data_IF_863311503622
#
_entry.id   IF_863311503622
#
_cell.length_a   1.000
_cell.length_b   1.000
_cell.length_c   1.000
_cell.angle_alpha   90.00
_cell.angle_beta   90.00
_cell.angle_gamma   90.00
#
_symmetry.space_group_name_H-M   'P 1'
#
loop_
_entity.id
_entity.type
_entity.pdbx_description
1 polymer ?
#
# COMPACT_ATOMS: atom_id res chain seq x y z
N UNK A 1 -18.48 9.12 -34.39
CA UNK A 1 -17.72 9.69 -34.18
C UNK A 1 -18.36 10.57 -32.95
N UNK A 2 -17.32 11.07 -32.24
CA UNK A 2 -16.93 11.65 -30.73
C UNK A 2 -17.90 12.88 -30.88
N UNK A 3 -17.83 13.66 -31.95
CA UNK A 3 -18.44 14.76 -32.21
C UNK A 3 -20.06 14.60 -32.47
N UNK A 4 -20.21 13.92 -33.16
CA UNK A 4 -22.10 13.50 -32.97
C UNK A 4 -22.24 13.33 -32.03
N UNK A 5 -21.61 12.18 -31.27
CA UNK A 5 -22.23 12.03 -29.68
C UNK A 5 -22.69 13.72 -28.87
N UNK A 6 -21.09 14.23 -29.18
CA UNK A 6 -21.08 15.35 -28.11
C UNK A 6 -22.63 16.31 -28.71
N UNK A 7 -22.61 16.33 -29.71
CA UNK A 7 -24.06 17.20 -30.18
C UNK A 7 -25.04 17.04 -29.81
N UNK A 8 -25.91 15.24 -30.22
CA UNK A 8 -26.25 14.54 -29.42
C UNK A 8 -26.87 15.24 -27.77
N UNK A 9 -25.91 15.02 -27.12
CA UNK A 9 -25.99 15.54 -25.59
C UNK A 9 -25.83 16.97 -25.80
N UNK A 10 -25.94 17.73 -26.41
CA UNK A 10 -26.32 19.40 -26.45
C UNK A 10 -27.74 19.49 -27.09
N UNK A 11 -28.13 18.29 -28.01
CA UNK A 11 -29.25 18.14 -28.49
C UNK A 11 -30.52 17.53 -26.99
N UNK A 12 -30.29 17.00 -26.14
CA UNK A 12 -30.51 17.10 -25.24
C UNK A 12 -30.54 17.69 -23.83
N UNK A 13 -30.00 19.16 -24.11
CA UNK A 13 -30.11 20.31 -23.44
C UNK A 13 -28.82 20.18 -22.53
N UNK A 14 -27.93 19.25 -22.77
CA UNK A 14 -26.20 19.34 -22.03
C UNK A 14 -25.30 20.58 -22.71
N UNK A 15 -25.07 21.16 -21.85
CA UNK A 15 -23.85 22.75 -22.08
C UNK A 15 -22.67 21.96 -22.34
N UNK A 16 -22.05 21.63 -23.55
CA UNK A 16 -21.07 21.02 -23.95
C UNK A 16 -20.03 22.34 -24.36
N UNK A 17 -18.89 22.20 -23.70
CA UNK A 17 -17.70 23.03 -24.05
C UNK A 17 -16.68 22.14 -24.40
N UNK A 18 -16.35 22.47 -25.85
CA UNK A 18 -15.26 21.59 -26.54
C UNK A 18 -13.68 22.77 -27.08
N UNK A 19 -12.57 21.84 -26.82
CA UNK A 19 -11.29 22.43 -27.31
C UNK A 19 -10.55 22.20 -28.57
N UNK A 20 -10.89 22.02 -29.50
CA UNK A 20 -10.60 21.99 -30.86
C UNK A 20 -9.04 22.11 -31.29
N UNK A 21 -8.49 21.24 -32.39
CA UNK A 21 -7.67 21.90 -32.63
C UNK A 21 -7.61 21.00 -34.19
N UNK A 22 -7.81 22.13 -34.66
CA UNK A 22 -7.23 22.40 -36.92
C UNK A 22 -8.76 20.78 -37.30
N UNK A 23 -10.09 21.62 -36.73
CA UNK A 23 -11.19 21.29 -37.04
C UNK A 23 -11.40 20.46 -38.67
N UNK A 24 -11.86 19.98 -39.18
CA UNK A 24 -12.08 19.30 -40.52
C UNK A 24 -13.51 20.57 -40.54
N UNK A 25 -13.69 21.07 -42.04
CA UNK A 25 -14.22 21.65 -42.33
C UNK A 25 -16.07 21.37 -41.67
N UNK A 26 -16.66 20.33 -41.87
CA UNK A 26 -17.87 19.51 -41.53
C UNK A 26 -17.45 19.32 -39.86
N UNK A 27 -16.69 19.37 -39.47
CA UNK A 27 -16.68 19.50 -37.58
C UNK A 27 -17.01 20.97 -37.47
N UNK A 28 -16.40 22.03 -37.33
CA UNK A 28 -16.68 23.38 -37.38
C UNK A 28 -17.69 23.70 -37.50
N UNK A 29 -18.48 23.27 -39.23
CA UNK A 29 -20.21 23.40 -38.62
C UNK A 29 -21.32 23.22 -37.67
N UNK A 30 -20.87 21.45 -37.04
CA UNK A 30 -21.31 21.14 -35.99
C UNK A 30 -21.89 21.85 -34.53
N UNK A 31 -20.71 22.95 -34.79
CA UNK A 31 -20.76 23.91 -33.68
C UNK A 31 -21.65 25.03 -33.36
N UNK A 32 -22.57 24.87 -32.40
CA UNK A 32 -23.73 26.24 -32.01
C UNK A 32 -22.99 27.46 -31.96
N UNK A 33 -22.09 27.52 -31.17
CA UNK A 33 -20.84 28.68 -30.80
C UNK A 33 -19.93 28.59 -31.34
N UNK A 34 -18.84 29.34 -31.38
CA UNK A 34 -17.51 29.44 -31.51
C UNK A 34 -16.72 30.55 -30.42
N UNK A 35 -15.54 30.13 -29.54
CA UNK A 35 -15.58 31.33 -28.79
C UNK A 35 -13.74 31.14 -29.01
N UNK A 36 -13.32 32.22 -29.53
CA UNK A 36 -11.97 32.66 -29.68
C UNK A 36 -10.71 33.43 -29.19
N UNK A 37 -10.30 32.57 -28.67
CA UNK A 37 -9.53 33.70 -26.93
C UNK A 37 -7.68 33.42 -27.86
N UNK A 38 -7.22 34.49 -28.05
CA UNK A 38 -6.02 35.03 -28.62
C UNK A 38 -4.67 35.34 -27.56
N UNK A 39 -3.99 35.07 -27.47
CA UNK A 39 -2.60 35.30 -26.34
C UNK A 39 -2.96 36.23 -25.47
N UNK A 40 -2.67 36.00 -23.95
CA UNK A 40 -3.15 36.47 -23.00
C UNK A 40 -4.54 36.35 -22.63
N UNK A 41 -5.20 35.13 -23.22
CA UNK A 41 -6.76 34.93 -22.65
C UNK A 41 -7.56 36.32 -23.30
N UNK A 42 -7.23 37.33 -24.30
CA UNK A 42 -8.00 38.21 -24.85
C UNK A 42 -9.24 37.43 -26.06
N UNK A 43 -10.20 37.71 -25.41
CA UNK A 43 -11.37 37.11 -26.53
C UNK A 43 -11.53 38.38 -28.01
N UNK A 44 -11.18 37.75 -28.64
CA UNK A 44 -11.78 37.93 -29.64
C UNK A 44 -12.60 37.77 -30.84
N UNK A 45 -13.39 36.80 -30.60
CA UNK A 45 -14.51 36.28 -31.30
C UNK A 45 -15.60 35.17 -30.23
N UNK A 46 -17.23 35.79 -30.81
CA UNK A 46 -17.71 34.83 -30.11
C UNK A 46 -19.34 34.76 -30.64
N UNK A 47 -19.53 33.56 -31.22
CA UNK A 47 -20.70 33.86 -32.30
C UNK A 47 -20.94 32.35 -33.01
N UNK A 48 -21.52 32.30 -34.39
CA UNK A 48 -21.48 31.41 -35.35
C UNK A 48 -20.40 31.19 -35.52
N UNK A 49 -19.88 29.62 -35.86
CA UNK A 49 -18.69 29.17 -36.83
C UNK A 49 -18.27 29.73 -37.93
N UNK A 50 -19.07 29.99 -38.41
CA UNK A 50 -19.66 30.04 -40.17
C UNK A 50 -18.99 31.64 -40.40
N UNK A 51 -19.91 32.50 -39.47
CA UNK A 51 -19.64 34.06 -39.33
C UNK A 51 -18.19 34.43 -38.65
N UNK A 52 -17.56 33.75 -38.50
CA UNK A 52 -16.17 34.22 -37.92
C UNK A 52 -15.56 34.49 -38.83
N UNK A 53 -15.51 33.39 -39.99
CA UNK A 53 -14.69 33.80 -41.39
C UNK A 53 -14.85 35.15 -41.91
N UNK A 54 -16.29 35.89 -41.95
CA UNK A 54 -16.34 36.55 -42.40
C UNK A 54 -15.71 38.15 -41.73
N UNK A 55 -16.30 37.82 -40.67
CA UNK A 55 -16.12 38.62 -39.04
C UNK A 55 -14.38 38.74 -39.55
N UNK A 56 -13.52 38.11 -39.19
CA UNK A 56 -12.16 38.40 -39.35
C UNK A 56 -11.93 38.90 -40.91
N UNK A 57 -12.34 38.09 -41.68
CA UNK A 57 -11.98 39.13 -43.50
C UNK A 57 -12.58 40.53 -43.33
N UNK A 58 -13.91 40.81 -43.04
CA UNK A 58 -14.58 42.01 -42.59
C UNK A 58 -13.70 43.06 -41.67
N UNK A 59 -12.89 42.61 -40.76
CA UNK A 59 -12.25 43.07 -39.61
C UNK A 59 -11.00 43.76 -40.07
N UNK A 60 -10.26 43.33 -41.29
CA UNK A 60 -9.25 43.46 -42.41
C UNK A 60 -8.98 44.80 -43.62
N UNK A 61 -10.50 44.55 -44.04
CA UNK A 61 -11.24 45.05 -45.66
C UNK A 61 -10.33 43.84 -46.14
N UNK A 62 -10.31 42.87 -46.19
CA UNK A 62 -10.26 41.74 -47.24
C UNK A 62 -11.26 42.01 -48.16
N UNK A 63 -10.61 41.65 -49.83
CA UNK A 63 -11.48 41.45 -50.86
C UNK A 63 -12.07 39.99 -50.41
N UNK A 64 -13.00 39.99 -51.07
CA UNK A 64 -14.37 38.90 -50.60
C UNK A 64 -14.77 38.71 -49.31
N UNK A 65 -14.53 39.77 -48.57
CA UNK A 65 -15.04 39.81 -47.06
C UNK A 65 -16.39 38.98 -46.78
N UNK A 66 -17.05 38.84 -47.75
CA UNK A 66 -18.63 38.31 -47.79
C UNK A 66 -18.60 37.29 -47.51
N UNK A 67 -17.66 36.82 -48.40
CA UNK A 67 -17.79 35.03 -48.47
C UNK A 67 -17.03 33.91 -47.18
N UNK A 68 -17.92 33.68 -46.50
CA UNK A 68 -17.42 32.74 -45.47
C UNK A 68 -17.46 31.56 -45.34
N UNK A 69 -17.93 30.67 -47.07
CA UNK A 69 -18.30 29.55 -47.73
C UNK A 69 -17.76 29.40 -49.08
N UNK A 70 -17.28 28.12 -49.13
CA UNK A 70 -16.45 28.09 -50.93
C UNK A 70 -18.37 28.14 -51.80
N UNK A 71 -18.83 29.26 -52.55
CA UNK A 71 -20.03 28.66 -53.38
C UNK A 71 -20.07 27.48 -53.85
N UNK A 72 -19.09 26.83 -54.69
CA UNK A 72 -19.53 25.64 -55.24
C UNK A 72 -19.05 24.66 -54.51
N UNK A 73 -18.62 24.33 -53.62
CA UNK A 73 -18.42 22.92 -52.43
C UNK A 73 -19.46 23.26 -51.47
N UNK A 74 -19.55 24.44 -50.30
CA UNK A 74 -20.03 24.71 -49.44
C UNK A 74 -18.84 24.52 -48.45
N UNK A 75 -17.81 24.43 -48.49
CA UNK A 75 -16.56 24.41 -47.70
C UNK A 75 -15.90 25.38 -47.01
N UNK A 76 -15.71 25.17 -45.40
CA UNK A 76 -15.35 26.75 -44.52
C UNK A 76 -14.10 25.76 -44.17
N UNK A 77 -13.23 26.63 -44.34
CA UNK A 77 -11.55 26.64 -43.91
C UNK A 77 -11.40 27.39 -42.58
N UNK A 78 -11.40 27.01 -41.89
CA UNK A 78 -10.88 27.21 -40.29
C UNK A 78 -9.40 28.23 -40.20
N UNK A 79 -8.58 27.39 -41.10
CA UNK A 79 -7.65 27.94 -40.93
C UNK A 79 -7.29 29.60 -41.39
N UNK A 80 -8.05 29.61 -42.44
CA UNK A 80 -8.36 31.02 -42.85
C UNK A 80 -8.49 32.42 -41.90
N UNK A 81 -9.17 31.72 -40.59
CA UNK A 81 -9.32 32.64 -39.28
C UNK A 81 -7.50 32.62 -38.82
N UNK A 82 -6.80 31.63 -38.39
CA UNK A 82 -5.59 31.72 -37.94
C UNK A 82 -4.07 32.82 -38.85
N UNK A 83 -4.46 32.15 -40.02
CA UNK A 83 -3.85 33.18 -41.02
C UNK A 83 -4.08 34.79 -41.02
N UNK A 84 -5.22 34.86 -40.57
CA UNK A 84 -5.52 36.48 -40.31
C UNK A 84 -5.04 36.88 -39.19
N UNK A 85 -5.16 36.21 -38.17
CA UNK A 85 -5.21 36.68 -36.80
C UNK A 85 -3.68 36.81 -36.65
N UNK A 86 -2.49 36.05 -37.48
CA UNK A 86 -1.32 35.65 -37.32
C UNK A 86 -0.78 36.07 -38.35
N UNK A 87 -0.90 36.99 -39.09
CA UNK A 87 -0.53 38.03 -40.32
C UNK A 87 0.46 38.60 -39.39
N UNK A 88 2.00 38.62 -39.87
CA UNK A 88 2.97 39.49 -39.39
C UNK A 88 3.37 40.50 -40.44
N UNK A 89 3.74 41.30 -39.85
CA UNK A 89 4.42 42.44 -40.67
C UNK A 89 5.59 42.15 -41.00
N UNK A 90 6.07 42.71 -42.63
CA UNK A 90 6.64 42.57 -43.55
C UNK A 90 7.86 43.91 -43.14
N UNK A 91 8.72 43.76 -43.49
CA UNK A 91 9.63 44.38 -43.10
C UNK A 91 10.38 45.02 -44.72
N UNK A 92 10.69 46.36 -44.82
CA UNK A 92 11.35 46.86 -45.76
C UNK A 92 11.89 46.06 -46.91
N UNK A 93 12.80 45.32 -46.47
CA UNK A 93 13.52 44.00 -47.47
C UNK A 93 12.30 43.04 -47.60
N UNK A 94 11.21 42.81 -47.23
CA UNK A 94 9.91 42.08 -47.86
C UNK A 94 10.03 40.86 -46.70
N UNK A 95 10.71 40.59 -45.75
CA UNK A 95 11.01 39.78 -44.88
C UNK A 95 9.48 39.96 -43.48
N UNK A 96 9.36 38.87 -43.04
CA UNK A 96 8.56 38.59 -42.42
C UNK A 96 8.85 39.44 -40.81
N UNK A 97 8.31 39.65 -40.22
CA UNK A 97 9.17 40.14 -38.89
C UNK A 97 8.32 39.60 -37.63
N UNK A 98 8.90 39.84 -36.36
CA UNK A 98 8.19 38.60 -35.54
C UNK A 98 6.73 39.22 -34.89
N UNK A 99 6.51 40.77 -35.13
CA UNK A 99 5.28 41.30 -34.74
C UNK A 99 4.06 41.14 -35.52
N UNK A 100 3.15 40.45 -34.88
CA UNK A 100 2.13 41.17 -35.37
C UNK A 100 1.42 41.92 -36.30
N UNK A 101 0.70 41.64 -37.20
CA UNK A 101 0.28 42.95 -37.83
C UNK A 101 -0.89 43.89 -36.88
N UNK A 102 -1.56 42.41 -36.37
CA UNK A 102 -2.78 43.20 -34.95
C UNK A 102 -2.40 42.67 -34.20
N UNK A 103 -2.36 43.29 -32.71
CA UNK A 103 -1.92 42.44 -31.56
C UNK A 103 -3.33 41.78 -30.82
N UNK A 104 -3.20 41.32 -30.02
CA UNK A 104 -4.35 40.30 -29.49
C UNK A 104 -5.19 41.33 -28.58
N UNK A 105 -4.23 42.52 -28.11
CA UNK A 105 -5.71 43.33 -27.44
C UNK A 105 -6.49 44.16 -28.32
N UNK A 106 -6.02 44.33 -29.64
CA UNK A 106 -6.63 45.34 -30.20
C UNK A 106 -7.61 44.75 -31.34
N UNK A 107 -7.41 43.66 -31.37
CA UNK A 107 -8.60 42.38 -31.77
C UNK A 107 -9.45 42.26 -30.88
N UNK A 108 -9.53 42.12 -29.10
CA UNK A 108 -10.87 42.62 -28.31
C UNK A 108 -11.21 43.65 -28.38
N UNK A 109 -10.62 44.66 -28.76
CA UNK A 109 -10.94 45.79 -28.69
C UNK A 109 -12.17 46.08 -30.10
N UNK A 110 -11.20 45.55 -31.43
CA UNK A 110 -12.67 45.60 -32.26
C UNK A 110 -13.65 44.59 -31.94
N UNK A 111 -13.12 43.77 -31.64
CA UNK A 111 -14.38 42.83 -30.79
C UNK A 111 -15.47 43.41 -29.61
N UNK A 112 -15.05 43.61 -29.01
CA UNK A 112 -15.67 45.00 -27.65
C UNK A 112 -16.74 46.01 -28.84
N UNK A 113 -16.04 46.67 -29.83
CA UNK A 113 -17.04 47.67 -30.46
C UNK A 113 -18.30 46.60 -31.52
N UNK A 114 -17.91 45.14 -31.89
CA UNK A 114 -19.07 44.85 -32.63
C UNK A 114 -20.01 44.32 -31.72
N UNK A 115 -19.60 43.60 -30.89
CA UNK A 115 -20.22 42.79 -29.88
C UNK A 115 -20.98 43.46 -29.04
N UNK A 116 -22.30 43.57 -28.82
CA UNK A 116 -23.44 43.83 -28.59
C UNK A 116 -24.24 42.85 -27.33
N UNK A 117 -23.74 42.98 -26.07
CA UNK A 117 -23.84 42.36 -25.10
C UNK A 117 -25.54 42.31 -25.24
N UNK A 118 -26.16 41.39 -25.59
CA UNK A 118 -27.31 40.91 -25.14
C UNK A 118 -27.57 40.76 -23.80
N UNK A 119 -28.77 41.80 -23.47
CA UNK A 119 -28.91 41.52 -21.91
C UNK A 119 -29.55 39.74 -21.46
N UNK A 120 -28.67 39.42 -20.41
CA UNK A 120 -28.87 38.08 -19.90
C UNK A 120 -29.83 38.09 -19.07
N UNK A 121 -31.04 37.69 -19.20
CA UNK A 121 -32.14 37.32 -18.34
C UNK A 121 -31.66 36.32 -17.20
N UNK A 122 -31.28 36.70 -16.45
CA UNK A 122 -30.96 36.21 -15.11
C UNK A 122 -32.49 35.00 -15.31
N UNK A 123 -32.14 34.08 -15.05
CA UNK A 123 -32.94 33.11 -14.53
C UNK A 123 -33.31 32.73 -12.87
N UNK A 124 -34.39 33.30 -12.60
CA UNK A 124 -35.14 33.64 -11.41
C UNK A 124 -34.71 32.33 -10.34
N UNK A 125 -34.50 31.16 -10.84
CA UNK A 125 -34.65 30.21 -10.25
C UNK A 125 -33.02 29.07 -10.56
N UNK A 126 -32.62 28.71 -9.77
CA UNK A 126 -31.76 27.75 -10.39
C UNK A 126 -32.36 26.77 -10.58
N UNK A 127 -31.69 25.99 -11.91
CA UNK A 127 -32.84 24.73 -12.49
C UNK A 127 -32.02 23.55 -11.46
N UNK A 128 -32.94 22.69 -11.38
CA UNK A 128 -32.54 21.56 -10.29
C UNK A 128 -31.45 20.95 -10.93
N UNK A 129 -30.76 20.51 -10.08
CA UNK A 129 -29.53 19.74 -10.65
C UNK A 129 -30.36 17.80 -11.04
N UNK A 130 -30.25 17.36 -12.36
CA UNK A 130 -30.99 15.87 -12.39
C UNK A 130 -29.56 15.24 -12.27
N UNK A 131 -28.40 15.48 -11.62
CA UNK A 131 -26.89 14.71 -11.32
C UNK A 131 -27.55 13.73 -10.45
N UNK A 132 -28.07 12.44 -10.76
CA UNK A 132 -27.72 11.80 -9.70
C UNK A 132 -26.58 10.60 -9.19
N UNK A 133 -26.15 11.32 -8.31
CA UNK A 133 -24.31 10.86 -7.86
C UNK A 133 -25.08 9.22 -7.45
N UNK A 134 -24.21 7.93 -8.17
CA UNK A 134 -24.36 6.99 -7.52
C UNK A 134 -23.93 6.62 -5.79
N UNK A 135 -24.84 5.96 -5.35
CA UNK A 135 -24.37 5.72 -3.50
C UNK A 135 -22.63 4.87 -3.69
N UNK A 136 -22.13 5.23 -2.99
CA UNK A 136 -20.70 5.40 -2.49
C UNK A 136 -20.95 3.63 -2.97
N UNK A 137 -21.17 2.47 -2.40
CA UNK A 137 -21.27 1.15 -2.43
C UNK A 137 -21.48 0.61 -4.00
N UNK A 138 -22.09 1.69 -4.38
CA UNK A 138 -22.68 1.34 -6.33
C UNK A 138 -21.20 1.67 -7.12
N UNK A 139 -20.88 3.05 -7.05
CA UNK A 139 -19.30 3.53 -7.03
C UNK A 139 -18.27 2.70 -6.94
N UNK A 140 -18.05 1.76 -5.23
CA UNK A 140 -17.09 0.89 -5.28
C UNK A 140 -17.12 -0.27 -6.25
N UNK A 141 -18.50 -0.74 -6.18
CA UNK A 141 -18.71 -2.13 -7.11
C UNK A 141 -18.25 -1.61 -8.53
N UNK A 142 -18.77 -0.66 -9.35
CA UNK A 142 -18.41 0.00 -10.66
C UNK A 142 -16.93 -0.29 -11.02
N UNK A 143 -15.98 1.07 -9.93
CA UNK A 143 -14.81 0.83 -9.67
C UNK A 143 -14.08 -0.40 -9.79
N UNK A 144 -14.68 -1.59 -9.03
CA UNK A 144 -14.04 -2.92 -8.98
C UNK A 144 -14.41 -3.63 -10.49
N UNK A 145 -15.42 -3.39 -10.84
CA UNK A 145 -15.79 -4.64 -12.13
C UNK A 145 -15.14 -3.64 -13.05
N UNK A 146 -14.46 -2.39 -13.33
CA UNK A 146 -14.16 -2.02 -14.34
C UNK A 146 -12.30 -2.63 -14.23
N UNK A 147 -11.78 -2.38 -13.02
CA UNK A 147 -10.70 -2.88 -12.99
C UNK A 147 -10.19 -4.56 -13.01
N UNK A 148 -11.14 -5.07 -12.47
CA UNK A 148 -11.20 -6.89 -12.60
C UNK A 148 -11.12 -6.86 -14.12
N UNK A 149 -12.30 -6.36 -14.85
CA UNK A 149 -11.94 -6.13 -16.32
C UNK A 149 -10.91 -5.93 -17.11
N UNK A 150 -10.42 -4.68 -16.56
CA UNK A 150 -9.27 -4.52 -17.29
C UNK A 150 -8.35 -5.53 -16.62
N UNK A 151 -8.16 -6.12 -15.74
CA UNK A 151 -6.93 -7.21 -15.00
C UNK A 151 -7.36 -8.40 -16.09
N UNK A 152 -8.11 -8.69 -16.08
CA UNK A 152 -8.78 -10.30 -16.99
C UNK A 152 -8.35 -10.09 -18.35
N UNK A 153 -8.52 -9.24 -19.17
CA UNK A 153 -7.93 -8.99 -20.52
C UNK A 153 -6.67 -8.51 -20.70
N UNK A 154 -5.80 -8.27 -19.62
CA UNK A 154 -4.25 -8.55 -19.56
C UNK A 154 -3.81 -9.82 -19.13
N UNK A 155 -4.17 -10.54 -20.52
CA UNK A 155 -3.31 -11.98 -20.15
C UNK A 155 -2.05 -12.02 -19.60
N UNK A 156 -1.16 -11.24 -19.82
CA UNK A 156 0.35 -10.98 -19.64
C UNK A 156 0.22 -10.99 -17.61
N UNK A 157 -0.43 -10.38 -17.48
CA UNK A 157 -1.01 -9.86 -16.09
C UNK A 157 -1.29 -10.88 -15.53
N UNK A 158 -2.34 -11.47 -15.80
CA UNK A 158 -2.82 -12.98 -15.33
C UNK A 158 -1.71 -13.89 -15.17
N UNK A 159 -0.99 -14.11 -16.25
CA UNK A 159 -0.39 -15.67 -16.46
C UNK A 159 0.63 -15.41 -15.12
N UNK A 160 1.12 -14.35 -15.53
CA UNK A 160 2.44 -14.25 -14.40
C UNK A 160 2.44 -14.15 -12.86
N UNK A 161 1.19 -13.17 -12.50
CA UNK A 161 0.69 -13.32 -11.35
C UNK A 161 -0.15 -14.65 -10.56
N UNK A 162 -0.84 -15.66 -11.32
CA UNK A 162 -1.17 -16.72 -11.22
C UNK A 162 -0.18 -17.78 -11.05
N UNK A 163 0.94 -17.96 -11.81
CA UNK A 163 2.03 -18.74 -12.14
C UNK A 163 3.32 -18.32 -10.84
N UNK A 164 3.43 -17.00 -10.77
CA UNK A 164 4.53 -16.99 -9.95
C UNK A 164 4.74 -17.46 -8.56
N UNK A 165 2.78 -17.36 -7.68
CA UNK A 165 2.83 -18.00 -6.58
C UNK A 165 3.37 -19.55 -6.34
N UNK A 166 2.97 -20.42 -6.93
CA UNK A 166 2.69 -21.92 -7.65
C UNK A 166 4.18 -22.14 -7.43
N UNK A 167 5.10 -21.32 -8.82
CA UNK A 167 6.35 -21.82 -9.12
C UNK A 167 7.23 -21.41 -8.08
N UNK A 168 7.11 -20.30 -7.08
CA UNK A 168 8.18 -19.74 -6.02
C UNK A 168 7.79 -20.61 -4.94
N UNK A 169 6.60 -21.68 -4.36
CA UNK A 169 6.29 -22.63 -3.37
C UNK A 169 7.12 -23.61 -3.95
N UNK A 170 6.85 -24.28 -5.40
CA UNK A 170 7.48 -25.32 -5.96
C UNK A 170 9.07 -25.30 -5.60
N UNK A 171 9.53 -24.43 -6.48
CA UNK A 171 11.15 -23.62 -6.00
C UNK A 171 11.87 -23.94 -4.61
N UNK A 172 10.89 -23.25 -3.51
CA UNK A 172 11.34 -23.05 -2.34
C UNK A 172 11.23 -24.44 -1.63
N UNK A 173 10.14 -25.26 -1.61
CA UNK A 173 9.97 -26.61 -1.22
C UNK A 173 10.89 -27.35 -1.25
N UNK A 174 11.35 -27.14 -3.13
CA UNK A 174 11.89 -28.06 -3.66
C UNK A 174 13.39 -28.36 -3.13
N UNK A 175 13.99 -26.96 -3.27
CA UNK A 175 15.33 -26.69 -2.63
C UNK A 175 15.17 -27.03 -1.06
N UNK A 176 14.27 -26.91 -0.58
CA UNK A 176 14.44 -27.50 1.52
C UNK A 176 14.37 -28.49 1.65
N UNK A 177 13.67 -29.59 0.60
CA UNK A 177 13.30 -30.75 1.11
C UNK A 177 14.59 -31.77 1.25
N UNK A 178 14.78 -32.01 2.36
CA UNK A 178 16.23 -32.40 2.72
C UNK A 178 15.87 -33.85 3.20
N UNK A 179 17.08 -34.71 2.12
CA UNK A 179 16.60 -36.18 2.25
C UNK A 179 18.08 -36.73 3.45
N UNK A 180 18.01 -37.49 4.62
CA UNK A 180 18.52 -38.00 5.14
C UNK A 180 19.77 -39.34 4.64
N UNK A 181 20.07 -39.47 4.31
CA UNK A 181 20.94 -40.51 3.79
C UNK A 181 21.79 -41.37 4.36
N UNK A 182 21.91 -40.78 5.78
CA UNK A 182 23.06 -41.39 6.72
C UNK A 182 22.26 -42.80 7.36
N UNK A 183 21.22 -43.37 6.75
CA UNK A 183 20.59 -44.70 7.31
C UNK A 183 20.41 -45.97 6.56
N UNK A 184 20.87 -45.27 4.46
CA UNK A 184 20.72 -46.43 3.81
C UNK A 184 19.17 -46.04 3.08
N UNK A 185 18.33 -45.27 3.54
CA UNK A 185 16.88 -44.92 2.92
C UNK A 185 16.93 -43.96 2.32
N UNK A 186 16.97 -43.65 1.14
CA UNK A 186 16.26 -42.48 0.22
C UNK A 186 14.85 -41.70 0.65
N UNK A 187 13.89 -42.16 1.93
CA UNK A 187 12.72 -41.50 2.03
C UNK A 187 12.96 -40.08 2.78
N UNK A 188 12.30 -39.16 2.48
CA UNK A 188 12.00 -38.24 3.22
C UNK A 188 11.32 -37.96 4.33
N UNK A 189 11.53 -37.80 5.53
CA UNK A 189 11.05 -38.28 6.74
C UNK A 189 10.72 -36.76 7.56
N UNK A 190 9.91 -36.19 7.53
CA UNK A 190 9.57 -34.80 7.59
C UNK A 190 10.03 -34.17 9.27
N UNK A 191 9.82 -34.90 10.10
CA UNK A 191 10.86 -35.08 11.59
C UNK A 191 11.73 -34.56 11.54
N UNK A 192 12.92 -35.33 10.66
CA UNK A 192 14.51 -35.30 10.24
C UNK A 192 14.34 -33.76 9.34
N UNK A 193 13.68 -33.00 8.91
CA UNK A 193 13.95 -31.98 8.18
C UNK A 193 14.33 -30.84 9.03
N UNK A 194 15.77 -30.50 8.99
CA UNK A 194 15.85 -29.16 9.75
C UNK A 194 15.94 -28.24 9.00
N UNK A 195 15.44 -27.54 7.85
CA UNK A 195 15.21 -26.63 6.75
C UNK A 195 13.67 -26.07 7.18
N UNK A 196 12.86 -27.00 7.78
CA UNK A 196 11.27 -26.33 7.67
C UNK A 196 11.51 -25.09 8.35
N UNK A 197 12.15 -24.54 9.52
CA UNK A 197 12.60 -22.89 9.79
C UNK A 197 12.49 -22.00 8.67
N UNK A 198 13.61 -22.58 7.89
CA UNK A 198 14.31 -21.56 6.89
C UNK A 198 12.82 -21.37 5.67
N UNK A 199 12.26 -22.80 5.52
CA UNK A 199 11.04 -22.32 4.60
C UNK A 199 10.19 -21.90 5.11
N UNK A 200 9.55 -21.89 6.09
CA UNK A 200 8.46 -20.84 6.83
C UNK A 200 9.02 -19.61 6.74
N UNK A 201 10.45 -18.87 6.94
CA UNK A 201 10.67 -17.25 7.17
C UNK A 201 10.74 -17.31 5.52
N UNK A 202 11.22 -18.16 4.49
CA UNK A 202 10.88 -17.46 3.22
C UNK A 202 9.44 -17.09 2.65
N UNK A 203 8.81 -18.40 3.10
CA UNK A 203 7.49 -18.17 2.94
C UNK A 203 6.81 -17.26 3.09
N UNK A 204 7.02 -16.03 4.40
CA UNK A 204 6.52 -15.57 5.36
C UNK A 204 7.65 -14.18 3.97
N UNK A 205 8.66 -14.25 3.50
CA UNK A 205 8.97 -12.89 2.40
C UNK A 205 8.46 -13.19 1.20
N UNK A 206 8.20 -13.75 0.67
CA UNK A 206 7.77 -14.40 -0.62
C UNK A 206 5.99 -13.91 -0.45
N UNK A 207 5.17 -14.19 0.54
CA UNK A 207 4.08 -13.35 1.02
C UNK A 207 4.43 -11.95 0.68
N UNK A 208 5.20 -11.54 1.68
CA UNK A 208 5.58 -9.47 1.78
C UNK A 208 5.66 -9.47 0.36
N UNK A 209 6.56 -10.28 -0.13
CA UNK A 209 7.37 -9.52 -1.86
C UNK A 209 5.81 -9.28 -2.95
N UNK A 210 5.24 -10.66 -3.14
CA UNK A 210 4.47 -10.77 -3.72
C UNK A 210 2.90 -9.73 -3.52
N UNK A 211 2.38 -9.44 -2.11
CA UNK A 211 1.54 -8.35 -1.92
C UNK A 211 2.20 -6.99 -1.87
N UNK A 212 3.53 -6.61 -2.02
CA UNK A 212 4.24 -5.48 -2.06
C UNK A 212 4.37 -4.99 -3.78
N UNK A 213 4.51 -6.29 -4.39
CA UNK A 213 5.21 -6.11 -6.33
C UNK A 213 3.64 -6.51 -6.62
N UNK A 214 2.81 -6.29 -6.38
CA UNK A 214 1.08 -6.30 -7.47
C UNK A 214 1.11 -5.44 -6.72
N UNK A 215 0.39 -4.35 -4.96
CA UNK A 215 -0.05 -3.81 -5.35
C UNK A 215 0.58 -1.84 -5.69
N UNK A 216 2.21 -2.24 -5.66
CA UNK A 216 2.96 -1.03 -5.99
C UNK A 216 2.73 0.10 -7.33
N UNK A 217 2.01 -0.63 -7.98
CA UNK A 217 1.75 0.15 -9.76
C UNK A 217 0.05 0.43 -9.88
N UNK A 218 -0.38 0.19 -8.57
CA UNK A 218 -2.22 0.42 -8.88
C UNK A 218 -2.77 1.51 -9.17
N UNK A 219 -2.62 2.65 -7.83
CA UNK A 219 -2.63 4.16 -8.06
C UNK A 219 -2.06 5.01 -9.14
N UNK A 220 -0.75 4.07 -8.87
CA UNK A 220 0.10 5.35 -10.14
C UNK A 220 -0.56 5.65 -11.80
N UNK A 221 -0.75 4.03 -12.09
CA UNK A 221 -1.24 3.43 -13.25
C UNK A 221 -2.34 4.09 -13.82
N UNK A 222 -3.24 4.47 -12.78
CA UNK A 222 -4.80 5.33 -12.61
C UNK A 222 -4.95 6.08 -12.59
N UNK A 223 -3.79 7.49 -12.03
CA UNK A 223 -3.06 8.50 -11.73
C UNK A 223 -3.57 9.15 -12.61
N UNK A 224 -3.52 9.44 -14.36
CA UNK A 224 -4.29 9.87 -15.54
C UNK A 224 -5.60 9.87 -15.38
N UNK A 225 -6.24 8.88 -15.07
CA UNK A 225 -7.77 8.67 -15.20
C UNK A 225 -8.65 9.20 -13.94
N UNK A 226 -7.71 9.15 -12.82
CA UNK A 226 -8.35 9.87 -11.70
C UNK A 226 -8.25 11.25 -11.62
N UNK A 227 -7.35 11.64 -11.91
CA UNK A 227 -7.53 13.42 -12.83
C UNK A 227 -8.49 14.00 -13.66
N UNK A 228 -8.53 12.81 -14.88
CA UNK A 228 -9.95 13.50 -15.39
C UNK A 228 -11.18 12.94 -14.83
N UNK A 229 -11.63 12.23 -13.92
CA UNK A 229 -12.48 11.68 -13.72
C UNK A 229 -12.83 12.75 -12.32
N UNK A 230 -12.03 13.74 -11.99
CA UNK A 230 -12.15 14.02 -10.90
C UNK A 230 -13.24 15.40 -10.57
N UNK A 231 -13.86 15.64 -11.47
CA UNK A 231 -14.70 16.81 -11.52
C UNK A 231 -16.21 15.80 -11.81
N UNK A 232 -16.44 14.68 -11.68
CA UNK A 232 -17.31 14.14 -11.38
C UNK A 232 -17.84 13.69 -10.02
N UNK A 233 -16.97 14.32 -9.35
CA UNK A 233 -17.06 13.91 -8.24
C UNK A 233 -17.54 12.53 -6.68
N UNK A 234 -16.33 11.77 -7.70
CA UNK A 234 -16.25 10.35 -7.26
C UNK A 234 -15.84 10.24 -5.71
N UNK A 235 -16.11 9.35 -5.26
CA UNK A 235 -15.96 8.73 -3.55
C UNK A 235 -15.01 8.29 -3.98
N UNK A 236 -13.37 9.23 -3.23
CA UNK A 236 -12.13 8.48 -3.19
C UNK A 236 -12.10 7.32 -2.23
N UNK A 237 -12.93 7.11 -1.40
CA UNK A 237 -12.90 6.00 -0.58
C UNK A 237 -13.64 4.80 -0.84
N UNK A 238 -14.73 5.26 -1.97
CA UNK A 238 -15.10 4.06 -2.65
C UNK A 238 -14.04 3.34 -3.97
N UNK A 239 -13.28 4.12 -4.06
CA UNK A 239 -11.87 3.92 -5.34
C UNK A 239 -11.20 3.42 -4.14
N UNK A 240 -10.71 3.23 -3.19
CA UNK A 240 -9.08 2.59 -2.35
C UNK A 240 -10.58 1.24 -1.87
N UNK A 241 -11.58 1.53 -1.51
CA UNK A 241 -11.72 0.13 -1.26
C UNK A 241 -11.98 -0.96 -2.46
N UNK A 242 -12.19 -0.56 -3.12
CA UNK A 242 -12.36 -1.39 -4.44
C UNK A 242 -10.88 -2.29 -4.93
N UNK A 243 -9.66 -1.11 -4.50
CA UNK A 243 -8.59 -1.81 -5.03
C UNK A 243 -8.24 -2.49 -3.60
N UNK A 244 -8.33 -2.63 -2.39
CA UNK A 244 -8.33 -3.26 -1.64
C UNK A 244 -8.72 -4.74 -1.62
N UNK A 245 -10.31 -4.63 -1.98
CA UNK A 245 -11.26 -5.75 -2.21
C UNK A 245 -10.62 -6.65 -3.51
N UNK A 246 -10.36 -6.19 -4.44
CA UNK A 246 -9.07 -6.92 -5.21
C UNK A 246 -8.09 -7.37 -4.95
N UNK A 247 -7.40 -6.38 -4.43
CA UNK A 247 -5.85 -6.53 -4.16
C UNK A 247 -5.99 -7.96 -2.99
N UNK A 248 -6.87 -7.96 -1.64
CA UNK A 248 -7.32 -9.07 -1.17
C UNK A 248 -7.47 -10.15 -1.74
N UNK A 249 -8.42 -9.82 -2.47
CA UNK A 249 -8.82 -11.49 -3.61
C UNK A 249 -7.73 -11.81 -4.44
N UNK A 250 -6.89 -11.66 -4.53
CA UNK A 250 -5.73 -12.03 -5.51
C UNK A 250 -4.70 -12.74 -5.10
N UNK A 251 -4.16 -11.90 -3.27
CA UNK A 251 -3.97 -12.18 -2.93
C UNK A 251 -4.16 -13.87 -1.72
N UNK A 252 -5.45 -13.72 -1.58
CA UNK A 252 -6.22 -14.94 -1.10
C UNK A 252 -6.02 -16.30 -2.12
N UNK A 253 -5.83 -15.48 -3.19
CA UNK A 253 -5.58 -17.02 -4.57
C UNK A 253 -4.29 -17.30 -4.66
N UNK A 254 -3.39 -16.34 -4.40
CA UNK A 254 -1.82 -16.69 -4.56
C UNK A 254 -1.25 -17.33 -3.27
N UNK A 255 -2.04 -16.99 -2.16
CA UNK A 255 -1.08 -17.80 -1.22
C UNK A 255 -1.80 -19.21 -0.80
N UNK A 256 -3.37 -19.45 -1.32
CA UNK A 256 -4.18 -20.98 -1.34
C UNK A 256 -3.08 -21.37 -2.32
N UNK A 257 -2.92 -21.12 -3.84
CA UNK A 257 -2.35 -21.80 -4.48
C UNK A 257 -0.32 -22.04 -4.24
N UNK A 258 0.43 -21.14 -2.92
CA UNK A 258 1.47 -21.16 -2.95
C UNK A 258 1.27 -22.45 -1.70
N UNK A 259 0.38 -21.84 -0.49
CA UNK A 259 0.42 -23.09 0.76
C UNK A 259 0.30 -24.38 0.06
N UNK A 260 -1.08 -24.65 -0.78
CA UNK A 260 -1.41 -26.15 -1.47
C UNK A 260 0.18 -26.79 -2.36
N UNK A 261 0.67 -25.76 -2.78
CA UNK A 261 2.19 -26.54 -3.44
C UNK A 261 3.48 -26.60 -2.59
N UNK A 262 3.35 -25.86 -1.03
CA UNK A 262 4.52 -26.11 -0.21
C UNK A 262 4.07 -27.33 0.25
N UNK A 263 2.95 -26.80 1.10
CA UNK A 263 2.61 -28.01 1.67
C UNK A 263 2.43 -29.46 1.21
N UNK A 264 1.88 -29.37 -0.33
CA UNK A 264 2.28 -30.93 -0.63
C UNK A 264 2.95 -31.49 -0.75
N UNK A 265 4.72 -30.53 -1.15
CA UNK A 265 6.09 -31.30 -1.96
C UNK A 265 6.88 -31.25 -0.11
N UNK A 266 6.73 -30.96 0.74
CA UNK A 266 7.18 -30.87 2.01
C UNK A 266 5.99 -31.93 3.10
N UNK A 267 5.43 -32.32 2.60
CA UNK A 267 4.45 -33.38 3.02
C UNK A 267 3.75 -32.66 4.43
N UNK A 268 3.28 -31.57 4.43
CA UNK A 268 3.22 -30.81 5.78
C UNK A 268 1.66 -31.15 5.93
N UNK A 269 1.18 -31.66 7.20
CA UNK A 269 -0.39 -32.21 7.54
C UNK A 269 -1.12 -31.45 8.51
N UNK A 270 -2.05 -31.32 8.48
CA UNK A 270 -3.34 -30.74 9.51
C UNK A 270 -2.84 -29.00 9.44
N UNK A 271 -1.89 -28.73 9.05
CA UNK A 271 -1.67 -26.72 9.46
C UNK A 271 -2.29 -25.91 8.07
N UNK A 272 -3.14 -26.67 6.90
CA UNK A 272 -3.23 -25.75 5.86
C UNK A 272 -3.72 -23.95 6.37
N UNK A 273 -4.91 -24.53 7.32
CA UNK A 273 -5.30 -23.29 7.28
C UNK A 273 -4.80 -22.19 7.98
N UNK A 274 -3.99 -22.38 9.09
CA UNK A 274 -3.20 -21.68 9.77
C UNK A 274 -1.84 -21.27 8.88
N UNK A 275 -1.35 -21.79 7.66
CA UNK A 275 -0.21 -20.79 7.44
C UNK A 275 -1.01 -20.19 6.28
N UNK A 276 -2.33 -20.41 5.28
CA UNK A 276 -2.87 -19.99 4.48
C UNK A 276 -3.24 -18.69 5.40
N UNK A 277 -3.72 -18.50 6.49
CA UNK A 277 -3.78 -17.48 7.46
C UNK A 277 -3.03 -16.45 7.34
N UNK A 278 -2.03 -16.97 7.90
CA UNK A 278 -0.54 -16.25 8.46
C UNK A 278 -0.34 -15.46 7.10
N UNK A 279 -0.08 -16.27 6.16
CA UNK A 279 0.55 -15.81 4.95
C UNK A 279 -0.29 -14.97 4.11
N UNK A 280 -1.40 -15.34 4.01
CA UNK A 280 -2.64 -14.27 3.66
C UNK A 280 -2.77 -12.86 4.33
N UNK A 281 -2.79 -12.66 5.43
CA UNK A 281 -2.28 -11.59 6.32
C UNK A 281 -1.34 -10.70 6.06
N UNK A 282 -0.21 -11.14 5.96
CA UNK A 282 0.95 -11.01 5.80
C UNK A 282 1.01 -10.16 4.52
N UNK A 283 0.38 -10.87 3.21
CA UNK A 283 0.38 -10.46 2.47
C UNK A 283 -0.38 -9.06 2.19
N UNK A 284 -1.55 -9.41 2.67
CA UNK A 284 -2.50 -8.04 2.90
C UNK A 284 -2.10 -7.19 3.49
N UNK A 285 -0.87 -7.24 4.18
CA UNK A 285 -0.35 -5.96 5.38
C UNK A 285 0.76 -5.40 4.24
N UNK A 286 1.39 -6.10 2.96
CA UNK A 286 2.25 -5.59 2.24
C UNK A 286 1.42 -4.72 1.08
N UNK A 287 -0.18 -5.36 0.39
CA UNK A 287 -0.90 -5.15 -0.15
C UNK A 287 -1.40 -3.42 0.17
N UNK A 288 -1.58 -3.06 1.29
CA UNK A 288 -1.86 -1.69 2.20
C UNK A 288 -0.33 -1.01 2.15
N UNK A 289 0.85 -1.51 2.12
CA UNK A 289 1.97 -0.68 2.33
C UNK A 289 2.32 -0.50 0.84
N UNK A 290 2.18 -1.47 -0.33
CA UNK A 290 2.05 -0.57 -1.54
C UNK A 290 1.25 0.11 -2.00
N UNK A 291 0.29 -0.14 -1.93
CA UNK A 291 -0.92 1.41 -2.40
C UNK A 291 -0.72 2.79 -1.74
N UNK A 292 0.10 2.81 -0.50
CA UNK A 292 0.61 3.82 0.08
C UNK A 292 1.36 4.26 -0.88
N UNK A 293 2.93 3.47 -0.83
CA UNK A 293 3.64 3.62 -1.58
C UNK A 293 3.02 4.86 -3.25
N UNK A 294 2.09 3.73 -3.82
CA UNK A 294 1.66 4.19 -5.16
C UNK A 294 0.85 5.34 -5.11
N UNK A 295 0.63 5.79 -4.07
CA UNK A 295 -0.42 6.93 -4.16
C UNK A 295 1.00 8.10 -3.51
N UNK A 296 2.07 7.87 -3.21
CA UNK A 296 3.21 8.95 -2.90
C UNK A 296 4.03 9.48 -3.77
N UNK A 297 4.24 8.61 -4.61
CA UNK A 297 5.26 8.93 -5.59
C UNK A 297 4.52 8.58 -7.25
N UNK A 298 5.36 9.51 -8.02
CA UNK A 298 4.86 10.08 -9.26
C UNK A 298 5.65 9.09 -10.39
N UNK A 299 6.50 8.23 -10.14
CA UNK A 299 7.29 7.11 -11.14
C UNK A 299 7.03 5.92 -10.75
N UNK A 300 6.86 4.88 -11.26
CA UNK A 300 6.80 3.98 -11.08
C UNK A 300 8.59 3.04 -11.02
N UNK A 301 9.52 3.72 -12.03
CA UNK A 301 11.00 3.00 -11.96
C UNK A 301 11.18 3.95 -10.05
N UNK A 302 10.62 4.90 -9.21
CA UNK A 302 11.14 5.24 -8.35
C UNK A 302 10.55 3.73 -7.11
N UNK A 303 9.26 3.35 -7.42
CA UNK A 303 8.47 2.58 -6.63
C UNK A 303 9.44 1.25 -6.93
N UNK A 304 9.92 0.77 -8.06
CA UNK A 304 10.62 -0.55 -7.89
C UNK A 304 11.70 -0.41 -7.25
N UNK A 305 12.95 0.77 -7.04
CA UNK A 305 13.61 0.93 -6.42
C UNK A 305 13.52 0.86 -4.74
N UNK A 306 12.18 1.32 -4.35
CA UNK A 306 11.68 1.19 -2.84
C UNK A 306 11.55 -0.07 -2.09
N UNK A 307 10.74 -1.05 -3.08
CA UNK A 307 10.66 -2.35 -2.98
C UNK A 307 11.82 -3.12 -2.00
N UNK A 308 12.87 -3.31 -2.93
CA UNK A 308 13.63 -3.44 -2.40
C UNK A 308 14.84 -3.10 -0.72
N UNK A 309 14.44 -1.57 -0.58
CA UNK A 309 14.72 -1.14 0.13
C UNK A 309 13.50 -1.23 1.39
N UNK A 310 12.56 -1.37 1.32
CA UNK A 310 11.28 -2.01 2.34
C UNK A 310 11.91 -3.49 2.84
N UNK A 311 11.84 -4.21 1.84
CA UNK A 311 12.50 -5.61 2.15
C UNK A 311 12.84 -6.21 2.77
N UNK A 312 14.27 -5.49 1.94
CA UNK A 312 15.84 -6.05 3.24
C UNK A 312 15.44 -5.27 4.45
N UNK A 313 14.66 -4.49 5.04
CA UNK A 313 14.97 -4.23 6.59
C UNK A 313 14.04 -5.22 7.24
N UNK A 314 13.31 -5.73 6.44
CA UNK A 314 12.10 -6.94 7.04
C UNK A 314 12.88 -8.08 7.30
N UNK A 315 13.83 -8.42 6.52
CA UNK A 315 14.41 -9.69 6.04
C UNK A 315 15.31 -9.44 7.31
N UNK A 316 16.00 -8.63 7.60
CA UNK A 316 17.34 -8.45 8.86
C UNK A 316 17.32 -7.98 10.24
N UNK A 317 16.39 -7.34 9.95
CA UNK A 317 15.23 -6.64 11.16
C UNK A 317 14.25 -8.11 11.68
N UNK A 318 14.10 -9.44 11.42
CA UNK A 318 13.47 -10.21 11.97
C UNK A 318 13.73 -11.11 12.79
N UNK A 319 14.73 -11.16 13.11
CA UNK A 319 15.49 -12.10 14.51
C UNK A 319 15.76 -13.40 13.84
N UNK A 320 15.88 -13.53 12.31
CA UNK A 320 16.40 -14.64 11.91
C UNK A 320 17.60 -14.75 11.48
N UNK A 321 18.07 -14.07 10.08
CA UNK A 321 18.47 -13.78 9.23
C UNK A 321 19.95 -13.13 10.40
N UNK A 322 19.88 -12.28 11.04
CA UNK A 322 20.35 -11.40 12.17
C UNK A 322 19.65 -11.78 13.28
N UNK A 323 20.43 -12.21 14.58
CA UNK A 323 19.95 -12.77 15.97
C UNK A 323 20.14 -11.29 16.42
N UNK A 324 19.06 -11.29 17.11
CA UNK A 324 18.67 -9.70 17.85
C UNK A 324 19.67 -9.64 18.69
N UNK A 325 20.63 -10.53 19.48
CA UNK A 325 21.79 -10.03 20.26
C UNK A 325 22.71 -9.79 19.78
N UNK A 326 22.72 -10.09 18.52
CA UNK A 326 24.07 -9.70 17.76
C UNK A 326 24.24 -8.65 16.45
N UNK A 327 22.79 -7.73 17.52
CA UNK A 327 22.88 -6.40 16.21
C UNK A 327 23.95 -5.30 17.01
N UNK A 328 23.42 -4.36 16.14
CA UNK A 328 24.06 -3.44 16.82
C UNK A 328 24.21 -2.48 18.26
N UNK A 329 24.68 -2.37 18.73
CA UNK A 329 23.89 -2.28 20.58
C UNK A 329 23.65 -0.77 20.85
N UNK A 330 23.88 0.08 19.61
CA UNK A 330 23.15 1.03 19.60
C UNK A 330 21.94 0.55 19.09
N UNK A 331 21.36 -0.04 18.67
CA UNK A 331 19.44 -0.65 18.34
C UNK A 331 19.30 -2.16 18.53
N UNK A 332 20.10 -2.75 18.59
CA UNK A 332 20.05 -3.98 19.88
C UNK A 332 20.05 -3.98 21.48
N UNK A 333 19.36 -4.61 22.13
CA UNK A 333 19.71 -5.09 23.49
C UNK A 333 19.48 -6.58 23.80
N UNK A 334 20.74 -7.03 24.79
CA UNK A 334 19.94 -8.45 24.90
C UNK A 334 18.79 -8.92 25.51
N UNK A 335 18.66 -7.92 26.38
CA UNK A 335 17.06 -8.33 27.14
C UNK A 335 16.45 -8.69 26.15
N UNK A 336 15.98 -6.89 25.20
CA UNK A 336 14.84 -6.87 24.60
C UNK A 336 14.77 -6.82 23.38
N UNK A 337 13.80 -7.31 22.57
CA UNK A 337 13.51 -6.97 21.27
C UNK A 337 13.49 -5.52 21.04
N UNK A 338 14.10 -4.99 20.00
CA UNK A 338 14.55 -3.80 19.23
C UNK A 338 13.07 -3.06 18.87
N UNK A 339 12.99 -1.56 19.43
CA UNK A 339 11.25 -1.19 18.58
C UNK A 339 11.15 -1.45 17.35
N UNK A 340 12.41 -1.62 16.34
CA UNK A 340 12.41 -1.32 14.81
C UNK A 340 12.28 -2.57 14.47
N UNK A 341 12.64 -3.63 15.32
CA UNK A 341 12.35 -4.81 14.86
C UNK A 341 10.74 -5.59 15.25
N UNK A 342 10.33 -4.69 16.39
CA UNK A 342 8.79 -4.88 16.55
C UNK A 342 7.76 -3.96 15.50
N UNK A 343 8.41 -3.53 14.77
CA UNK A 343 7.85 -2.97 13.92
C UNK A 343 7.82 -3.93 12.41
N UNK A 344 8.49 -4.49 12.19
CA UNK A 344 8.69 -5.36 10.78
C UNK A 344 7.41 -6.71 11.29
N UNK A 345 6.56 -6.35 9.97
CA UNK A 345 5.42 -7.29 9.43
C UNK A 345 5.98 -9.27 9.46
N UNK A 346 7.37 -9.10 8.73
CA UNK A 346 8.30 -10.42 8.95
C UNK A 346 8.23 -11.48 10.22
N UNK A 347 8.91 -10.33 10.91
CA UNK A 347 8.99 -11.09 12.11
C UNK A 347 7.66 -11.67 12.79
N UNK A 348 6.48 -10.80 12.95
CA UNK A 348 5.48 -11.34 13.38
C UNK A 348 5.21 -12.46 12.81
N UNK A 349 4.78 -12.58 11.68
CA UNK A 349 4.49 -13.58 10.75
C UNK A 349 5.35 -14.91 10.97
N UNK A 350 6.51 -14.58 10.91
CA UNK A 350 7.43 -15.65 11.30
C UNK A 350 7.31 -16.19 12.66
N UNK A 351 7.23 -15.92 13.65
CA UNK A 351 6.99 -15.94 15.29
C UNK A 351 5.80 -16.66 15.19
N UNK A 352 4.76 -16.18 14.21
CA UNK A 352 3.78 -17.25 14.38
C UNK A 352 3.53 -18.50 13.31
N UNK A 353 3.76 -18.44 12.45
CA UNK A 353 4.33 -19.39 11.60
C UNK A 353 5.18 -20.51 12.29
N UNK A 354 6.31 -20.47 13.02
CA UNK A 354 7.03 -21.33 13.79
C UNK A 354 5.91 -21.61 14.52
N UNK A 355 5.29 -20.76 15.54
CA UNK A 355 4.95 -21.57 17.23
C UNK A 355 3.52 -22.34 16.03
N UNK A 356 2.50 -22.11 15.69
CA UNK A 356 2.02 -22.82 15.06
C UNK A 356 2.36 -23.98 14.73
N UNK A 357 3.48 -24.24 13.76
CA UNK A 357 3.84 -25.20 13.37
C UNK A 357 4.67 -26.20 14.55
N UNK A 358 5.04 -25.69 15.70
CA UNK A 358 5.93 -26.52 16.70
C UNK A 358 4.18 -27.07 17.21
N UNK A 359 3.61 -26.19 18.18
CA UNK A 359 2.24 -26.59 18.77
C UNK A 359 1.45 -27.13 18.21
N UNK A 360 0.68 -26.23 17.41
CA UNK A 360 -0.69 -27.02 16.23
C UNK A 360 -0.17 -28.62 15.83
N UNK A 361 0.99 -29.06 15.17
CA UNK A 361 0.71 -29.61 14.66
C UNK A 361 0.15 -31.50 15.03
N UNK A 362 -0.20 -32.47 14.00
CA UNK A 362 -1.04 -33.18 14.64
C UNK A 362 -0.68 -34.34 15.67
N UNK A 363 0.96 -34.44 15.67
CA UNK A 363 1.56 -35.00 16.70
C UNK A 363 1.93 -34.15 17.82
N UNK A 364 2.46 -32.78 18.05
CA UNK A 364 3.20 -32.07 19.19
C UNK A 364 1.79 -31.46 19.86
N UNK A 365 0.67 -31.34 19.15
CA UNK A 365 -0.91 -30.83 19.58
C UNK A 365 -1.12 -31.28 21.04
N UNK A 366 -1.00 -32.95 21.42
CA UNK A 366 -1.56 -33.65 22.15
C UNK A 366 -0.32 -33.24 23.20
N UNK A 367 1.16 -33.61 22.82
CA UNK A 367 2.15 -33.65 23.74
C UNK A 367 2.57 -31.90 24.48
N UNK A 368 2.13 -31.12 23.37
CA UNK A 368 2.32 -29.82 23.85
C UNK A 368 2.63 -29.25 25.23
N UNK A 369 1.41 -29.51 26.07
CA UNK A 369 0.84 -29.21 27.23
C UNK A 369 1.77 -30.04 28.59
N UNK A 370 2.19 -31.26 28.07
CA UNK A 370 3.53 -31.58 28.86
C UNK A 370 4.89 -31.11 28.67
N UNK A 371 5.50 -30.70 27.38
CA UNK A 371 6.38 -29.93 26.96
C UNK A 371 6.66 -28.55 27.42
N UNK A 372 5.44 -27.51 27.89
CA UNK A 372 5.37 -26.64 28.29
C UNK A 372 5.62 -26.96 29.88
N UNK A 373 4.90 -28.09 30.89
CA UNK A 373 5.12 -28.20 31.86
C UNK A 373 6.96 -28.46 32.17
N UNK A 374 7.69 -28.97 31.48
CA UNK A 374 8.91 -29.38 31.15
C UNK A 374 9.57 -28.74 30.91
N UNK A 375 9.41 -27.57 30.24
CA UNK A 375 10.50 -26.34 29.52
C UNK A 375 10.30 -25.80 30.80
N UNK A 376 8.94 -25.26 31.45
CA UNK A 376 8.78 -24.20 32.63
C UNK A 376 10.29 -24.91 33.38
N UNK A 377 9.41 -26.15 34.36
CA UNK A 377 10.93 -26.89 34.96
C UNK A 377 12.12 -26.86 34.68
N UNK A 378 12.79 -27.42 33.21
CA UNK A 378 14.39 -26.99 33.18
C UNK A 378 14.96 -25.41 33.11
N UNK A 379 13.52 -24.58 32.27
CA UNK A 379 13.83 -23.43 32.77
C UNK A 379 14.14 -22.66 34.31
N UNK A 380 13.45 -23.38 35.46
CA UNK A 380 13.33 -23.01 36.54
C UNK A 380 14.67 -23.76 37.54
N UNK A 381 14.80 -24.74 36.83
CA UNK A 381 15.99 -25.49 37.29
C UNK A 381 17.01 -25.03 36.65
N UNK A 382 18.01 -25.04 35.52
CA UNK A 382 18.54 -24.59 34.72
C UNK A 382 19.04 -22.69 34.95
N UNK A 383 17.80 -21.77 34.80
CA UNK A 383 18.43 -20.42 35.22
C UNK A 383 17.60 -20.00 35.78
N UNK A 384 16.47 -20.19 36.12
CA UNK A 384 15.33 -18.85 37.19
C UNK A 384 16.38 -19.42 39.10
N UNK A 385 16.13 -21.33 39.47
CA UNK A 385 17.00 -21.19 40.43
C UNK A 385 18.22 -20.51 41.00
N UNK A 386 19.35 -20.93 39.68
CA UNK A 386 20.71 -20.65 40.19
C UNK A 386 20.80 -18.60 40.25
N UNK A 387 20.05 -18.18 39.22
CA UNK A 387 19.62 -16.69 39.17
C UNK A 387 19.90 -16.26 40.62
N UNK A 388 18.32 -16.49 41.19
CA UNK A 388 18.12 -16.35 42.23
C UNK A 388 19.07 -16.32 43.39
N UNK A 389 19.52 -17.30 43.31
CA UNK A 389 20.67 -18.04 44.43
C UNK A 389 22.03 -16.83 44.44
N UNK A 390 22.13 -17.23 43.19
CA UNK A 390 23.04 -15.53 42.79
C UNK A 390 22.51 -14.22 43.32
N UNK A 391 22.00 -13.78 43.00
CA UNK A 391 21.25 -12.40 43.75
C UNK A 391 21.28 -12.63 45.38
N UNK A 392 20.75 -13.65 45.74
CA UNK A 392 20.61 -13.94 47.12
C UNK A 392 21.70 -13.63 47.80
N UNK A 393 22.88 -14.52 47.32
CA UNK A 393 24.47 -14.75 47.93
C UNK A 393 24.59 -13.48 47.96
N UNK A 394 24.45 -12.50 46.62
CA UNK A 394 25.47 -11.18 46.76
C UNK A 394 24.85 -10.40 47.63
N UNK A 395 23.31 -10.53 47.87
CA UNK A 395 22.56 -9.84 48.73
C UNK A 395 23.33 -10.01 50.67
N UNK A 396 23.61 -11.28 50.68
CA UNK A 396 23.66 -11.71 51.99
C UNK A 396 25.12 -10.99 52.19
N UNK A 397 25.95 -11.42 51.12
CA UNK A 397 27.75 -11.12 51.25
C UNK A 397 27.76 -9.62 51.37
N UNK A 398 26.98 -8.86 51.25
CA UNK A 398 26.70 -7.14 51.07
C UNK A 398 26.14 -6.77 52.31
N UNK A 399 25.16 -7.25 52.88
CA UNK A 399 24.13 -6.88 53.88
C UNK A 399 25.02 -6.58 55.03
N UNK A 400 25.98 -6.88 55.49
CA UNK A 400 26.48 -6.12 57.03
C UNK A 400 27.49 -5.11 56.39
N UNK A 401 27.44 -4.36 55.77
CA UNK A 401 28.44 -2.92 55.34
C UNK A 401 28.00 -2.46 53.97
N UNK A 402 26.76 -2.13 53.37
CA UNK A 402 26.47 -1.39 52.29
C UNK A 402 26.72 -0.27 51.99
N UNK A 403 27.53 0.28 51.57
CA UNK A 403 27.62 1.09 50.31
C UNK A 403 26.64 1.89 50.08
N UNK A 404 26.44 3.66 49.95
CA UNK A 404 25.42 3.69 49.77
C UNK A 404 24.82 2.96 47.98
N UNK A 405 25.38 2.81 47.17
CA UNK A 405 24.39 2.70 45.83
C UNK A 405 24.85 1.10 45.99
N UNK A 406 25.50 0.08 46.68
CA UNK A 406 25.42 -1.34 47.08
C UNK A 406 24.15 -1.58 47.52
N UNK A 407 23.64 -0.64 49.33
CA UNK A 407 22.44 -0.54 49.28
C UNK A 407 21.37 -0.86 48.51
N UNK A 408 21.59 0.35 47.55
CA UNK A 408 20.16 0.02 46.45
C UNK A 408 19.97 -1.04 45.50
N UNK A 409 21.39 -1.61 45.11
CA UNK A 409 21.51 -2.79 44.93
C UNK A 409 21.45 -3.95 45.53
N UNK A 410 21.58 -4.33 46.61
CA UNK A 410 21.05 -5.37 47.54
C UNK A 410 19.18 -5.34 47.70
N UNK A 411 18.76 -4.12 47.86
CA UNK A 411 17.21 -3.79 48.18
C UNK A 411 16.80 -4.25 46.99
N UNK A 412 17.47 -3.89 45.82
CA UNK A 412 16.65 -3.88 44.38
C UNK A 412 16.64 -6.13 44.24
N UNK A 413 18.13 -6.52 44.71
CA UNK A 413 18.21 -8.04 44.59
C UNK A 413 16.76 -8.64 45.20
N UNK A 414 16.58 -8.13 46.74
CA UNK A 414 15.62 -9.16 47.57
C UNK A 414 14.54 -8.92 46.90
N UNK A 415 13.85 -7.58 46.60
CA UNK A 415 12.81 -7.68 46.07
C UNK A 415 11.80 -8.24 44.92
N UNK A 416 13.52 -8.64 43.89
CA UNK A 416 13.20 -9.46 43.31
C UNK A 416 13.36 -11.18 43.24
N UNK A 417 14.02 -11.28 43.90
CA UNK A 417 13.87 -12.55 45.08
C UNK A 417 12.64 -12.78 45.26
N UNK A 418 11.90 -11.94 46.42
CA UNK A 418 10.75 -12.27 47.25
C UNK A 418 9.60 -12.34 45.86
N UNK A 419 9.65 -11.38 44.79
CA UNK A 419 8.79 -11.10 44.20
C UNK A 419 8.72 -12.41 43.41
N UNK A 420 9.52 -12.92 42.84
CA UNK A 420 9.64 -14.65 41.98
C UNK A 420 9.18 -15.54 43.03
N UNK A 421 9.49 -15.62 44.31
CA UNK A 421 9.42 -16.60 45.17
C UNK A 421 7.54 -16.45 45.47
N UNK A 422 7.10 -14.89 45.89
CA UNK A 422 5.61 -14.64 46.04
C UNK A 422 4.57 -15.26 44.67
N UNK A 423 5.45 -15.44 43.28
CA UNK A 423 4.68 -15.84 41.81
C UNK A 423 4.51 -17.39 41.59
N UNK A 424 5.78 -17.59 42.43
CA UNK A 424 5.95 -19.29 42.41
C UNK A 424 4.81 -19.87 43.57
N UNK A 425 4.83 -19.46 44.52
CA UNK A 425 3.98 -20.00 45.93
C UNK A 425 2.42 -19.58 45.50
N UNK A 426 2.38 -18.71 44.80
CA UNK A 426 0.51 -18.30 44.14
C UNK A 426 0.29 -19.27 43.12
N UNK A 427 1.16 -19.77 42.18
CA UNK A 427 0.77 -21.44 41.38
C UNK A 427 0.46 -22.67 42.10
N UNK A 428 0.70 -22.62 43.49
CA UNK A 428 0.81 -24.02 44.11
C UNK A 428 -0.69 -24.05 44.95
N UNK A 429 -1.39 -22.67 44.93
CA UNK A 429 -2.63 -22.50 45.13
C UNK A 429 -3.15 -22.08 46.71
N UNK A 430 -3.97 -21.75 46.63
CA UNK A 430 -4.45 -20.78 48.47
C UNK A 430 -4.77 -21.36 49.50
N UNK A 431 -4.35 -22.44 49.56
CA UNK A 431 -4.06 -23.71 50.66
C UNK A 431 -2.68 -23.85 51.23
N UNK A 432 -1.91 -24.31 50.17
CA UNK A 432 -0.03 -24.22 50.50
C UNK A 432 0.43 -22.46 50.86
N UNK A 433 -0.18 -22.10 50.22
CA UNK A 433 0.17 -20.34 50.06
C UNK A 433 -0.22 -19.64 51.73
N UNK A 434 -1.56 -20.43 52.58
CA UNK A 434 -1.77 -20.25 53.65
C UNK A 434 -0.85 -21.03 54.31
N UNK A 435 0.16 -22.25 54.47
CA UNK A 435 0.83 -22.94 54.83
C UNK A 435 2.08 -22.14 55.35
N UNK A 436 2.55 -21.70 54.01
CA UNK A 436 4.24 -21.05 53.68
C UNK A 436 3.75 -19.64 54.57
N UNK A 437 3.02 -18.77 54.46
CA UNK A 437 2.40 -17.65 55.10
C UNK A 437 2.25 -18.22 57.06
N UNK A 438 1.78 -18.90 57.56
CA UNK A 438 1.55 -19.27 58.68
C UNK A 438 3.40 -19.90 59.21
N UNK A 439 3.51 -20.82 58.79
CA UNK A 439 5.13 -20.81 59.04
C UNK A 439 5.90 -19.90 59.28
N UNK A 440 6.04 -18.60 58.18
CA UNK A 440 6.60 -17.87 57.79
C UNK A 440 6.57 -16.88 59.61
N UNK A 441 5.47 -16.50 59.92
CA UNK A 441 4.51 -15.90 60.42
C UNK A 441 4.59 -16.77 62.01
N UNK A 442 4.85 -17.93 62.10
CA UNK A 442 5.18 -18.94 63.24
C UNK A 442 6.81 -18.98 63.98
N UNK A 443 7.64 -18.37 63.06
CA UNK A 443 8.93 -18.29 63.40
C UNK A 443 9.35 -17.42 64.39
N UNK A 444 9.52 -17.52 65.82
CA UNK A 444 9.98 -16.83 66.63
C UNK A 444 11.26 -16.00 66.17
N UNK A 445 11.38 -14.50 66.04
CA UNK A 445 11.76 -13.51 65.92
C UNK A 445 12.88 -13.57 66.87
N UNK A 446 14.06 -14.49 66.73
CA UNK A 446 15.06 -14.72 67.12
C UNK A 446 16.42 -15.62 66.36
N UNK A 447 17.50 -14.69 65.35
CA UNK A 447 18.41 -15.24 65.30
C UNK A 447 18.48 -15.89 64.10
N UNK A 448 18.10 -15.40 62.99
CA UNK A 448 18.07 -15.66 61.89
C UNK A 448 19.55 -16.12 61.14
N UNK A 449 20.44 -16.06 62.15
CA UNK A 449 22.16 -16.35 61.37
C UNK A 449 22.77 -17.81 61.84
N UNK A 450 21.74 -18.35 62.49
CA UNK A 450 22.29 -19.85 62.71
C UNK A 450 21.76 -20.76 61.55
N UNK A 451 20.90 -20.91 61.11
CA UNK A 451 20.04 -21.68 60.65
C UNK A 451 20.98 -21.74 58.62
N UNK A 452 21.34 -21.14 58.88
CA UNK A 452 22.18 -20.96 57.11
C UNK A 452 23.72 -21.85 57.41
N UNK A 453 24.28 -22.32 58.31
CA UNK A 453 25.53 -22.88 58.35
C UNK A 453 25.00 -24.22 58.52
N UNK A 454 24.64 -25.47 57.47
CA UNK A 454 25.06 -26.33 57.62
C UNK A 454 24.54 -27.20 55.86
N UNK A 455 24.90 -27.75 55.18
CA UNK A 455 25.63 -27.79 53.99
C UNK A 455 24.77 -28.05 52.76
#
# INVERSE_FOLDING_TARGET
NIIDLLKELALKGKLVFAVIHQPSSDIFKMFDKLLILDTGGYQIYYGNPVDAITYFKKSINLVNSEEGECHECGNVNPEQIFNIIETKVINEYGHFTNERKIPAEQWNAIFKKFYRTLPVTTADTIPHSTLNIPSRAKQSFLFAMRDVQAKLHNTQYLVINLLEAPLLAFILAFIVKYYNTDQGGADYVFSKNLNIPAYLFMSVIVALFMGLTVSAEEIIRDRKILKREKFLHLSRSSYLLSKISILFTLSAVQTIMFVLVGNYVLEIQGLFFQHLFILFTTSCFDNLLGLNISSGFNSAVTIYILIPLLLIPQLILSGVVVKFDKLNPTIGNTETVPLVGDLMASRWAFEAAMVTQFKDNRFEREFFPYDQVMADADFKKIYLIPELRTRLQFALNQYQNPDGDTRKQVARNLRIVQREIRRELRKLGPDRFRQVDEEDSASPSGNGTERLRHP
#
